data_IF_248511064653
#
_entry.id   IF_248511064653
#
_cell.length_a   1.000
_cell.length_b   1.000
_cell.length_c   1.000
_cell.angle_alpha   90.00
_cell.angle_beta   90.00
_cell.angle_gamma   90.00
#
_symmetry.space_group_name_H-M   'P 1'
#
loop_
_entity.id
_entity.type
_entity.pdbx_description
1 polymer ?
#
# COMPACT_ATOMS: atom_id res chain seq x y z
N UNK A 1 15.94 -1.79 -6.61
CA UNK A 1 14.63 -2.45 -5.51
C UNK A 1 13.17 -1.62 -5.49
N UNK A 2 12.85 -0.57 -5.89
CA UNK A 2 11.47 -0.19 -6.05
C UNK A 2 10.79 -0.01 -7.34
N UNK A 3 11.65 0.03 -8.62
CA UNK A 3 11.33 -0.15 -9.23
C UNK A 3 11.10 -1.69 -10.03
N UNK A 4 11.65 -2.46 -9.24
CA UNK A 4 11.25 -4.13 -9.25
C UNK A 4 9.93 -4.31 -8.62
N UNK A 5 9.53 -3.87 -7.57
CA UNK A 5 8.49 -3.75 -6.43
C UNK A 5 7.20 -2.94 -7.75
N UNK A 6 7.26 -2.25 -8.34
CA UNK A 6 6.40 -1.41 -9.13
C UNK A 6 5.62 -2.31 -10.27
N UNK A 7 6.62 -3.52 -10.44
CA UNK A 7 6.20 -4.65 -11.48
C UNK A 7 5.09 -5.79 -11.21
N UNK A 8 5.21 -5.63 -9.80
CA UNK A 8 4.51 -6.67 -8.98
C UNK A 8 3.02 -5.77 -8.31
N UNK A 9 3.15 -4.42 -8.33
CA UNK A 9 1.31 -3.73 -8.12
C UNK A 9 0.70 -4.00 -9.53
N UNK A 10 -0.50 -4.79 -8.66
CA UNK A 10 -1.78 -5.56 -9.12
C UNK A 10 -3.05 -4.88 -8.33
N UNK A 11 -4.12 -4.11 -8.89
CA UNK A 11 -4.90 -3.76 -8.26
C UNK A 11 -4.67 -2.73 -7.74
N UNK A 12 -3.81 -2.33 -7.45
CA UNK A 12 -3.21 -1.18 -6.52
C UNK A 12 -2.58 -1.80 -5.05
N UNK A 13 -1.99 -3.15 -4.98
CA UNK A 13 -1.49 -3.95 -4.41
C UNK A 13 -0.13 -4.38 -4.26
N UNK A 14 0.62 -4.53 -3.42
CA UNK A 14 2.05 -4.95 -3.42
C UNK A 14 1.73 -6.38 -3.07
N UNK A 15 2.49 -7.63 -3.25
CA UNK A 15 2.53 -8.83 -2.35
C UNK A 15 3.31 -8.45 -1.31
N UNK A 16 2.97 -9.41 -0.44
CA UNK A 16 3.37 -9.88 0.91
C UNK A 16 4.53 -10.87 0.89
N UNK A 17 4.15 -11.53 0.27
CA UNK A 17 5.25 -12.60 -0.24
C UNK A 17 5.48 -12.37 -1.91
N UNK A 18 6.85 -11.86 -2.13
CA UNK A 18 7.10 -12.30 -3.72
C UNK A 18 7.22 -13.53 -3.62
N UNK A 19 7.08 -13.97 -4.94
CA UNK A 19 7.42 -15.33 -5.53
C UNK A 19 8.24 -16.35 -5.48
N UNK A 20 8.75 -17.08 -5.00
CA UNK A 20 9.88 -17.76 -5.81
C UNK A 20 9.98 -18.22 -7.11
N UNK A 21 11.22 -19.09 -8.24
CA UNK A 21 10.80 -19.40 -9.19
C UNK A 21 9.21 -20.35 -9.03
N UNK A 22 7.90 -19.90 -10.12
CA UNK A 22 7.42 -20.63 -10.27
C UNK A 22 5.99 -20.73 -9.31
N UNK A 23 6.18 -19.45 -8.42
CA UNK A 23 4.72 -19.41 -7.19
C UNK A 23 3.99 -18.20 -7.65
N UNK A 24 2.90 -18.31 -7.54
CA UNK A 24 2.05 -16.69 -7.68
C UNK A 24 2.52 -15.53 -6.67
N UNK A 25 2.39 -14.71 -6.56
CA UNK A 25 2.27 -13.49 -5.65
C UNK A 25 1.37 -13.46 -4.70
N UNK A 26 1.52 -13.48 -3.39
CA UNK A 26 0.67 -13.47 -2.53
C UNK A 26 -0.22 -11.89 -1.94
N UNK A 27 -1.28 -11.55 -2.30
CA UNK A 27 -1.52 -9.93 -1.97
C UNK A 27 -2.59 -9.79 -0.87
N UNK A 28 -1.82 -10.44 0.47
CA UNK A 28 -2.33 -10.16 1.65
C UNK A 28 -2.24 -9.12 2.61
N UNK A 29 -1.66 -8.00 2.04
CA UNK A 29 -1.22 -6.78 3.06
C UNK A 29 -2.29 -5.38 2.15
N UNK A 30 -2.41 -5.05 3.36
CA UNK A 30 -2.87 -3.23 3.60
C UNK A 30 -1.58 -2.11 3.76
N UNK A 31 -0.57 -3.07 4.15
CA UNK A 31 0.15 -1.84 4.56
C UNK A 31 1.73 -1.77 3.56
N UNK A 32 1.88 -2.77 2.41
CA UNK A 32 3.06 -2.98 1.99
C UNK A 32 3.12 -1.61 0.89
N UNK A 33 2.15 -1.49 0.69
CA UNK A 33 1.51 -0.52 -0.95
C UNK A 33 2.00 1.01 0.38
N UNK A 34 1.45 1.32 1.00
CA UNK A 34 1.68 2.34 2.05
C UNK A 34 3.04 2.95 2.38
N UNK A 35 4.14 1.57 3.21
CA UNK A 35 5.18 1.51 2.88
C UNK A 35 5.98 2.22 1.86
N UNK A 36 5.66 1.37 0.84
CA UNK A 36 6.44 1.75 -0.40
C UNK A 36 6.09 3.61 -0.97
N UNK A 37 5.35 3.83 -0.86
CA UNK A 37 5.13 5.49 -0.73
C UNK A 37 6.25 6.40 0.04
N UNK A 38 5.90 5.53 1.22
CA UNK A 38 7.27 6.07 2.44
C UNK A 38 9.00 5.76 1.86
N UNK A 39 9.20 4.81 1.20
CA UNK A 39 10.41 4.65 0.90
C UNK A 39 10.92 5.44 -0.35
N UNK A 40 9.93 5.58 -1.00
CA UNK A 40 9.79 6.52 -2.53
C UNK A 40 9.79 7.81 -2.09
N UNK A 41 9.12 8.17 -1.19
CA UNK A 41 9.39 9.71 -0.37
C UNK A 41 10.64 10.00 0.41
N UNK A 42 11.40 9.08 1.04
CA UNK A 42 12.58 8.79 1.69
C UNK A 42 13.85 8.87 1.06
N UNK A 43 13.78 7.98 -0.37
CA UNK A 43 14.44 7.75 -1.49
C UNK A 43 14.72 9.16 -1.97
N UNK A 44 13.59 9.62 -2.74
CA UNK A 44 13.69 11.34 -3.08
C UNK A 44 14.08 11.95 -2.20
N UNK A 45 13.41 12.07 -1.38
CA UNK A 45 14.48 13.50 -0.32
C UNK A 45 15.78 13.14 0.04
N UNK A 46 16.23 11.84 -0.07
CA UNK A 46 17.68 11.69 0.25
C UNK A 46 18.83 11.85 -1.25
N UNK A 47 17.59 12.12 -2.48
CA UNK A 47 18.76 11.72 -3.60
C UNK A 47 18.52 13.28 -4.56
N UNK A 48 17.48 13.77 -4.85
CA UNK A 48 16.64 14.96 -5.17
C UNK A 48 16.28 13.94 -6.77
N UNK A 49 16.35 12.56 -6.85
CA UNK A 49 15.82 12.33 -8.41
C UNK A 49 14.57 12.64 -8.92
N UNK A 50 14.33 13.44 -9.84
CA UNK A 50 13.04 13.94 -10.63
C UNK A 50 12.70 12.74 -11.62
N UNK A 51 13.82 12.38 -12.15
CA UNK A 51 13.75 11.62 -13.18
C UNK A 51 13.13 10.18 -12.75
N UNK A 52 13.62 9.78 -11.76
CA UNK A 52 13.05 8.01 -10.84
C UNK A 52 11.77 8.64 -10.86
N UNK A 53 11.55 9.82 -9.78
CA UNK A 53 9.66 10.07 -8.87
C UNK A 53 9.29 9.89 -10.38
N UNK A 54 9.91 10.59 -11.65
CA UNK A 54 8.83 10.90 -13.14
C UNK A 54 8.81 9.51 -13.49
N UNK A 55 9.40 8.56 -13.09
CA UNK A 55 9.11 6.68 -13.82
C UNK A 55 8.32 6.33 -12.72
N UNK A 56 7.93 6.66 -11.75
CA UNK A 56 7.41 5.80 -10.76
C UNK A 56 6.02 6.24 -10.37
N UNK A 57 5.96 7.74 -10.85
CA UNK A 57 4.41 8.40 -10.53
C UNK A 57 3.31 7.98 -10.88
N UNK A 58 3.26 7.63 -12.30
CA UNK A 58 1.56 7.03 -12.78
C UNK A 58 1.76 5.44 -11.69
N UNK A 59 2.60 4.76 -11.51
CA UNK A 59 1.77 3.70 -10.07
C UNK A 59 1.37 3.90 -9.40
N UNK A 60 1.82 5.11 -8.60
CA UNK A 60 1.89 5.67 -7.15
C UNK A 60 0.26 6.29 -7.60
N UNK A 61 -0.28 6.93 -8.31
CA UNK A 61 -1.37 7.23 -8.41
C UNK A 61 -2.34 6.25 -9.29
N UNK A 62 -2.06 5.07 -9.97
CA UNK A 62 -2.92 3.91 -9.82
C UNK A 62 -3.43 3.19 -8.58
N UNK A 63 -1.95 2.92 -7.84
CA UNK A 63 -2.28 2.59 -6.29
C UNK A 63 -3.07 3.18 -5.52
N UNK A 64 -3.43 5.20 -5.37
CA UNK A 64 -4.00 5.75 -4.65
C UNK A 64 -5.23 5.54 -5.11
N UNK A 65 -5.62 5.34 -6.86
CA UNK A 65 -6.64 5.55 -7.31
C UNK A 65 -7.60 4.07 -6.58
N UNK A 66 -7.25 3.07 -6.41
CA UNK A 66 -7.17 1.74 -6.65
C UNK A 66 -7.73 2.02 -4.50
N UNK A 67 -7.21 2.42 -3.98
CA UNK A 67 -7.37 2.26 -2.39
C UNK A 67 -8.44 3.36 -2.51
N UNK A 68 -9.02 4.73 -2.86
CA UNK A 68 -10.08 5.19 -3.06
C UNK A 68 -11.29 4.70 -3.62
N UNK A 69 -11.29 3.80 -4.62
CA UNK A 69 -12.71 3.40 -4.95
C UNK A 69 -12.98 1.89 -4.70
N UNK A 70 -11.66 1.58 -3.97
CA UNK A 70 -11.74 -0.02 -3.34
C UNK A 70 -10.90 -0.99 -4.53
N UNK A 71 -10.47 -1.98 -3.44
CA UNK A 71 -9.18 -2.92 -4.08
C UNK A 71 -9.73 -4.42 -3.28
N UNK A 72 -9.13 -5.31 -2.69
CA UNK A 72 -9.00 -6.48 -2.40
C UNK A 72 -9.41 -6.13 -1.00
N UNK A 73 -10.25 -7.30 -0.16
CA UNK A 73 -9.70 -7.42 1.58
C UNK A 73 -10.88 -6.26 2.00
N UNK A 74 -12.02 -5.40 0.99
CA UNK A 74 -12.93 -4.53 1.11
C UNK A 74 -11.92 -3.28 2.07
N UNK A 75 -10.31 -3.14 1.26
CA UNK A 75 -9.71 -2.29 1.29
C UNK A 75 -10.07 -0.72 0.41
N UNK A 76 -10.36 -0.12 1.38
CA UNK A 76 -11.03 0.91 0.27
C UNK A 76 -11.75 2.32 1.48
N UNK A 77 -10.85 3.85 0.69
CA UNK A 77 -11.52 4.57 1.58
C UNK A 77 -12.87 4.93 1.59
N UNK A 78 -13.29 5.37 2.86
CA UNK A 78 -14.25 6.01 3.65
C UNK A 78 -14.74 7.24 2.65
N UNK A 79 -15.55 7.67 2.02
CA UNK A 79 -15.77 9.37 1.75
C UNK A 79 -16.54 10.07 3.02
N UNK A 80 -16.87 9.53 3.62
CA UNK A 80 -17.14 10.27 4.68
C UNK A 80 -16.18 10.94 5.67
N UNK A 81 -15.11 10.92 5.92
CA UNK A 81 -13.93 10.75 7.10
C UNK A 81 -12.55 10.88 6.04
N UNK A 82 -12.61 10.24 4.82
CA UNK A 82 -10.66 9.94 4.26
C UNK A 82 -10.46 8.80 4.78
N UNK A 83 -10.43 8.14 5.82
CA UNK A 83 -9.74 7.11 6.29
C UNK A 83 -10.29 5.77 5.53
N UNK A 84 -8.44 4.79 5.49
CA UNK A 84 -9.07 3.80 4.71
C UNK A 84 -9.43 3.15 6.24
N UNK A 85 -10.50 1.96 5.62
CA UNK A 85 -10.81 0.43 6.11
C UNK A 85 -10.25 -0.02 5.50
N UNK A 86 -9.94 -1.32 5.92
CA UNK A 86 -9.36 -2.82 5.50
C UNK A 86 -9.65 -4.02 6.33
N UNK A 87 -10.01 -5.05 5.89
CA UNK A 87 -10.35 -6.46 6.45
C UNK A 87 -11.89 -6.60 6.09
N UNK A 88 -11.68 -8.04 5.77
CA UNK A 88 -13.08 -9.17 5.51
C UNK A 88 -12.66 -10.36 7.01
N UNK A 89 -13.96 -10.72 6.79
CA UNK A 89 -13.72 -12.02 8.09
C UNK A 89 -12.77 -12.88 7.53
N UNK A 90 -12.11 -13.53 8.69
CA UNK A 90 -10.77 -14.06 7.96
C UNK A 90 -9.62 -14.39 7.66
N UNK A 91 -9.39 -12.83 7.27
CA UNK A 91 -8.26 -12.06 7.16
C UNK A 91 -7.33 -11.34 7.86
N UNK A 92 -6.51 -11.19 7.77
CA UNK A 92 -5.46 -10.50 8.46
C UNK A 92 -4.52 -9.43 7.59
N UNK A 93 -4.54 -8.53 7.52
CA UNK A 93 -3.87 -7.43 6.49
C UNK A 93 -2.96 -6.32 7.14
N UNK A 94 -2.57 -6.89 8.09
CA UNK A 94 -1.74 -5.84 8.85
C UNK A 94 -0.35 -6.44 9.51
N UNK A 95 1.27 -6.30 9.40
CA UNK A 95 2.32 -6.84 9.64
C UNK A 95 1.98 -7.69 10.82
N UNK A 96 1.08 -7.17 11.85
CA UNK A 96 0.56 -8.15 12.61
C UNK A 96 -0.20 -9.42 12.20
N UNK A 97 0.04 -10.54 11.51
CA UNK A 97 -0.19 -11.39 10.52
C UNK A 97 -0.35 -12.31 11.15
N UNK A 98 0.10 -12.77 12.56
CA UNK A 98 -0.33 -13.89 13.07
C UNK A 98 -1.16 -14.58 13.01
N UNK A 99 -1.77 -15.70 12.54
CA UNK A 99 -2.89 -16.57 12.25
C UNK A 99 -2.85 -17.96 12.69
N UNK A 100 -3.23 -18.90 12.99
CA UNK A 100 -3.26 -20.22 13.62
C UNK A 100 -4.35 -20.97 13.59
N UNK A 101 -4.92 -21.83 12.27
CA UNK A 101 -6.03 -22.21 11.68
C UNK A 101 -6.84 -21.00 11.07
N UNK A 102 -7.68 -21.29 11.61
CA UNK A 102 -8.57 -19.99 11.72
C UNK A 102 -8.65 -18.90 12.19
N UNK A 103 -8.34 -19.18 13.51
CA UNK A 103 -8.00 -17.99 14.70
C UNK A 103 -6.76 -16.97 14.51
N UNK A 104 -6.92 -15.70 14.57
CA UNK A 104 -6.46 -14.59 14.11
C UNK A 104 -6.15 -14.20 15.31
N UNK A 105 -5.00 -14.35 15.53
CA UNK A 105 -4.05 -14.21 16.90
C UNK A 105 -4.67 -12.27 17.27
N UNK A 106 -3.98 -11.41 16.20
CA UNK A 106 -4.22 -9.76 16.36
C UNK A 106 -5.31 -9.60 15.56
N UNK A 107 -6.30 -9.47 15.41
CA UNK A 107 -7.68 -8.87 14.46
C UNK A 107 -7.55 -7.25 14.60
N UNK A 108 -7.15 -6.78 13.03
CA UNK A 108 -7.00 -5.57 12.84
C UNK A 108 -7.84 -5.05 12.29
N UNK A 109 -9.20 -5.50 11.46
CA UNK A 109 -10.15 -5.04 10.61
C UNK A 109 -10.62 -3.89 10.83
N UNK A 110 -11.12 -2.88 10.20
CA UNK A 110 -11.41 -1.57 10.51
C UNK A 110 -10.27 -0.61 10.02
N UNK A 111 -10.66 0.11 10.77
CA UNK A 111 -9.49 1.61 10.22
C UNK A 111 -8.36 1.21 11.46
N UNK A 112 -7.31 0.50 10.98
CA UNK A 112 -6.28 0.56 11.65
C UNK A 112 -4.97 1.75 11.47
N UNK A 113 -4.58 2.73 12.81
CA UNK A 113 -4.13 3.79 13.30
C UNK A 113 -2.99 4.00 12.13
N UNK A 114 -1.98 3.11 12.26
CA UNK A 114 -0.68 3.49 11.43
C UNK A 114 -0.72 3.12 9.92
N UNK A 115 -1.90 2.30 9.31
CA UNK A 115 -2.21 2.07 8.25
C UNK A 115 -3.17 3.80 7.59
N UNK A 116 -3.66 4.18 8.47
CA UNK A 116 -4.22 5.22 8.10
C UNK A 116 -2.99 6.83 8.07
N UNK A 117 -2.44 6.47 9.34
CA UNK A 117 -1.34 7.30 9.48
C UNK A 117 -0.04 7.29 7.73
N UNK A 118 0.06 6.34 7.28
CA UNK A 118 0.97 5.84 6.23
C UNK A 118 0.15 6.61 4.88
N UNK A 119 -1.31 6.22 5.23
CA UNK A 119 -2.38 6.76 4.13
C UNK A 119 -2.22 8.16 4.03
N UNK A 120 -2.44 9.03 5.15
CA UNK A 120 -1.84 10.37 5.04
C UNK A 120 -0.87 10.82 4.72
N UNK A 121 0.52 10.37 4.69
CA UNK A 121 1.46 10.61 4.43
C UNK A 121 1.70 10.07 2.72
N UNK A 122 0.76 9.11 2.41
CA UNK A 122 0.86 8.72 1.22
C UNK A 122 0.12 9.77 0.03
N UNK A 123 -0.67 10.40 1.09
CA UNK A 123 -1.18 11.20 0.11
C UNK A 123 -0.69 12.57 0.04
N UNK A 124 0.33 12.77 1.13
CA UNK A 124 0.97 14.20 1.17
C UNK A 124 1.89 14.06 0.66
N UNK A 125 2.97 12.86 0.39
CA UNK A 125 3.48 12.75 -0.51
C UNK A 125 3.62 12.77 -2.13
N UNK A 126 2.25 12.29 -2.29
CA UNK A 126 1.46 12.64 -3.94
C UNK A 126 1.53 13.91 -4.08
N UNK A 127 0.86 14.64 -3.10
CA UNK A 127 0.77 16.36 -3.25
C UNK A 127 1.97 17.28 -3.14
N UNK A 128 3.42 16.28 -2.81
CA UNK A 128 3.95 16.95 -2.75
C UNK A 128 4.53 16.37 -4.21
N UNK A 129 4.94 15.18 -4.92
CA UNK A 129 5.73 15.01 -5.98
C UNK A 129 4.59 15.70 -7.41
N UNK A 130 3.26 16.07 -7.17
CA UNK A 130 2.82 16.29 -8.22
C UNK A 130 2.83 17.84 -8.39
N UNK A 131 3.45 18.18 -7.23
CA UNK A 131 3.92 20.16 -7.87
C UNK A 131 5.00 20.24 -8.02
N UNK A 132 6.18 19.00 -7.77
CA UNK A 132 7.55 19.20 -8.51
C UNK A 132 7.51 18.46 -9.90
N UNK A 133 6.59 17.66 -10.38
CA UNK A 133 6.46 17.13 -11.83
C UNK A 133 5.88 17.74 -12.42
#
# INVERSE_FOLDING_TARGET
>A
ILTTFARFVDHGMLPNRFPDAGEAPEYNTVDATLWYFEAIRAYHAATDDDGFLKELFPVLEEIVRFHREGTRYGIKEDSIDGLLRSGEPGVQLTWMDAKVGDWIVTPRTGKAVEINALWYNALRSMAGFAKRL
#
